data_IF_525679275737
#
_entry.id   IF_525679275737
#
_cell.length_a   1.000
_cell.length_b   1.000
_cell.length_c   1.000
_cell.angle_alpha   90.00
_cell.angle_beta   90.00
_cell.angle_gamma   90.00
#
_symmetry.space_group_name_H-M   'P 1'
#
loop_
_entity.id
_entity.type
_entity.pdbx_description
1 polymer ?
#
# COMPACT_ATOMS: atom_id res chain seq x y z
N UNK A 1 2.25 -4.05 8.42
CA UNK A 1 2.10 -5.46 7.70
C UNK A 1 3.65 -5.43 7.60
N UNK A 2 3.83 -7.15 7.67
CA UNK A 2 4.99 -7.93 8.32
C UNK A 2 5.81 -7.36 6.40
N UNK A 3 4.88 -7.84 5.22
CA UNK A 3 5.26 -8.14 4.05
C UNK A 3 5.88 -6.36 3.05
N UNK A 4 5.18 -5.57 4.00
CA UNK A 4 5.86 -4.39 3.40
C UNK A 4 7.12 -3.92 3.84
N UNK A 5 7.31 -3.98 5.67
CA UNK A 5 8.38 -4.24 6.37
C UNK A 5 9.87 -4.90 5.39
N UNK A 6 9.38 -6.02 5.24
CA UNK A 6 10.19 -7.25 4.20
C UNK A 6 10.84 -6.22 2.63
N UNK A 7 9.51 -5.97 2.08
CA UNK A 7 9.87 -5.25 1.34
C UNK A 7 11.46 -4.31 1.11
N UNK A 8 10.89 -3.41 2.03
CA UNK A 8 12.17 -2.00 2.56
C UNK A 8 13.30 -3.10 2.48
N UNK A 9 13.50 -3.48 3.64
CA UNK A 9 14.67 -4.55 3.98
C UNK A 9 15.39 -4.88 2.15
N UNK A 10 14.27 -5.64 1.67
CA UNK A 10 14.93 -6.19 0.40
C UNK A 10 15.78 -5.05 -0.65
N UNK A 11 14.68 -4.39 -0.47
CA UNK A 11 15.34 -2.89 -1.21
C UNK A 11 16.55 -2.37 -0.84
N UNK A 12 16.74 -2.02 0.63
CA UNK A 12 17.70 -1.74 0.98
C UNK A 12 18.84 -2.73 0.95
N UNK A 13 19.02 -3.79 0.86
CA UNK A 13 19.81 -4.78 0.45
C UNK A 13 20.11 -4.49 -1.17
N UNK A 14 19.62 -4.81 -1.86
CA UNK A 14 19.23 -4.88 -3.19
C UNK A 14 20.16 -3.49 -3.57
N UNK A 15 19.84 -2.39 -3.02
CA UNK A 15 20.37 -0.58 -3.67
C UNK A 15 22.18 -1.01 -3.34
N UNK A 16 22.68 -1.57 -2.11
CA UNK A 16 23.69 -2.19 -1.85
C UNK A 16 24.64 -3.14 -2.92
N UNK A 17 24.10 -3.62 -3.31
CA UNK A 17 24.24 -4.89 -4.26
C UNK A 17 24.60 -4.51 -5.58
N UNK A 18 23.56 -3.70 -6.08
CA UNK A 18 23.75 -2.87 -7.42
C UNK A 18 24.41 -1.65 -7.62
N UNK A 19 24.92 -0.96 -6.85
CA UNK A 19 25.80 0.55 -6.37
C UNK A 19 26.95 0.67 -7.15
N UNK A 20 27.54 -0.45 -7.37
CA UNK A 20 28.79 -0.24 -8.30
C UNK A 20 28.74 -0.42 -9.73
N UNK A 21 27.11 -0.52 -10.33
CA UNK A 21 26.58 -0.54 -12.00
C UNK A 21 26.19 0.61 -11.93
N UNK A 22 26.14 1.36 -10.77
CA UNK A 22 25.58 2.60 -10.89
C UNK A 22 23.84 3.10 -11.06
N UNK A 23 23.53 1.74 -10.59
CA UNK A 23 21.80 1.96 -10.45
C UNK A 23 21.40 2.15 -9.07
N UNK A 24 20.46 2.99 -8.88
CA UNK A 24 19.45 3.60 -7.62
C UNK A 24 18.50 2.81 -7.34
N UNK A 25 18.22 2.37 -6.09
CA UNK A 25 16.93 1.43 -5.52
C UNK A 25 16.49 2.61 -4.60
N UNK A 26 15.38 2.48 -4.77
CA UNK A 26 14.42 3.55 -4.02
C UNK A 26 13.08 3.34 -4.03
N UNK A 27 12.38 2.70 -2.66
CA UNK A 27 11.18 2.70 -2.22
C UNK A 27 10.66 3.35 -1.84
N UNK A 28 9.28 4.12 -2.43
CA UNK A 28 8.67 4.82 -2.96
C UNK A 28 7.45 4.56 -1.81
N UNK A 29 7.03 4.86 -0.13
CA UNK A 29 5.96 4.67 1.05
C UNK A 29 5.02 5.65 1.11
N UNK A 30 3.92 5.80 0.11
CA UNK A 30 2.93 7.16 -0.12
C UNK A 30 1.97 6.43 0.97
N UNK A 31 0.99 7.46 1.27
CA UNK A 31 -0.30 7.55 2.05
C UNK A 31 -1.32 6.67 0.95
N UNK A 32 -2.50 6.77 1.37
CA UNK A 32 -3.65 6.28 0.75
C UNK A 32 -3.74 7.59 -0.64
N UNK A 33 -3.92 6.79 -1.69
CA UNK A 33 -4.57 7.64 -2.89
C UNK A 33 -5.86 7.06 -3.95
N UNK A 34 -6.58 8.01 -4.29
CA UNK A 34 -7.58 7.63 -4.95
C UNK A 34 -7.54 6.79 -6.13
N UNK A 35 -6.89 5.72 -5.90
CA UNK A 35 -6.96 4.11 -6.99
C UNK A 35 -7.88 3.31 -6.67
N UNK A 36 -8.14 2.37 -7.68
CA UNK A 36 -9.65 1.02 -7.72
C UNK A 36 -8.57 0.46 -6.51
N UNK A 37 -7.81 0.61 -5.68
CA UNK A 37 -7.07 -0.65 -4.70
C UNK A 37 -8.25 -0.84 -3.60
N UNK A 38 -8.70 0.46 -3.18
CA UNK A 38 -9.81 -0.14 -2.11
C UNK A 38 -11.52 -0.21 -2.56
N UNK A 39 -11.33 -0.17 -4.09
CA UNK A 39 -12.61 -0.32 -4.20
C UNK A 39 -12.39 -1.51 -5.20
N UNK A 40 -12.78 -2.04 -6.38
CA UNK A 40 -12.78 -3.50 -6.98
C UNK A 40 -11.22 -4.09 -6.71
N UNK A 41 -10.10 -4.05 -6.39
CA UNK A 41 -9.31 -4.54 -6.59
C UNK A 41 -9.03 -5.24 -4.50
N UNK A 42 -9.72 -4.64 -3.62
CA UNK A 42 -9.93 -4.90 -2.99
C UNK A 42 -10.57 -6.37 -2.33
N UNK A 43 -10.40 -7.69 -2.96
CA UNK A 43 -11.46 -8.73 -2.96
C UNK A 43 -11.39 -9.27 -1.31
N UNK A 44 -12.63 -9.44 -0.76
CA UNK A 44 -12.86 -9.44 0.80
C UNK A 44 -13.68 -11.00 0.63
N UNK A 45 -12.25 -11.78 1.58
CA UNK A 45 -12.99 -13.62 1.28
C UNK A 45 -14.12 -13.07 2.85
N UNK A 46 -15.18 -13.83 2.31
CA UNK A 46 -16.90 -13.89 3.16
C UNK A 46 -16.44 -14.36 4.29
N UNK A 47 -15.72 -15.39 4.62
CA UNK A 47 -15.31 -15.65 6.18
C UNK A 47 -14.65 -14.76 6.39
N UNK A 48 -15.34 -14.56 8.13
CA UNK A 48 -15.05 -14.22 9.17
C UNK A 48 -14.64 -15.07 10.06
N UNK A 49 -13.84 -14.57 11.53
CA UNK A 49 -13.71 -15.30 12.43
C UNK A 49 -14.01 -14.13 13.32
N UNK A 50 -15.32 -14.90 14.37
CA UNK A 50 -16.24 -13.99 14.74
C UNK A 50 -15.67 -13.23 15.99
N UNK A 51 -14.49 -13.35 16.75
CA UNK A 51 -13.78 -13.12 18.09
C UNK A 51 -12.82 -11.70 17.30
N UNK A 52 -12.60 -11.58 15.99
CA UNK A 52 -12.09 -10.48 15.40
C UNK A 52 -13.21 -9.18 14.82
N UNK A 53 -14.35 -9.92 14.37
CA UNK A 53 -15.35 -8.60 13.82
C UNK A 53 -15.69 -7.42 14.76
N UNK A 54 -15.51 -7.08 16.10
CA UNK A 54 -15.76 -6.14 16.85
C UNK A 54 -14.57 -5.16 16.29
N UNK A 55 -13.55 -5.85 16.28
CA UNK A 55 -12.08 -4.71 15.79
C UNK A 55 -11.82 -4.25 14.32
N UNK A 56 -12.15 -5.58 13.56
CA UNK A 56 -12.09 -5.15 12.12
C UNK A 56 -13.31 -4.88 10.91
N UNK A 57 -14.45 -5.26 11.77
CA UNK A 57 -15.71 -3.92 11.23
C UNK A 57 -15.62 -2.79 11.15
N UNK A 58 -15.57 -1.91 12.59
CA UNK A 58 -15.16 -0.31 11.76
C UNK A 58 -13.99 -0.17 10.94
N UNK A 59 -13.36 -0.98 10.70
CA UNK A 59 -12.26 -0.99 10.20
C UNK A 59 -12.09 -0.98 8.52
N UNK A 60 -13.00 -2.45 8.00
CA UNK A 60 -13.41 -2.30 7.45
C UNK A 60 -14.91 -1.34 6.18
N UNK A 61 -15.38 -1.52 7.40
CA UNK A 61 -16.52 0.09 6.80
C UNK A 61 -15.41 1.75 6.76
N UNK A 62 -14.52 1.65 7.06
CA UNK A 62 -13.98 3.29 6.93
C UNK A 62 -13.20 2.65 5.85
N UNK A 63 -13.02 1.69 5.35
CA UNK A 63 -12.04 1.43 3.97
C UNK A 63 -13.03 1.53 2.62
N UNK A 64 -14.33 1.44 3.23
CA UNK A 64 -15.47 1.27 2.08
C UNK A 64 -15.64 2.85 1.74
N UNK A 65 -15.94 3.17 3.06
CA UNK A 65 -16.53 4.51 2.88
C UNK A 65 -15.09 5.73 2.57
N UNK A 66 -13.93 5.55 3.19
CA UNK A 66 -12.48 6.37 2.12
C UNK A 66 -12.58 5.97 0.82
N UNK A 67 -12.84 4.94 -0.13
CA UNK A 67 -12.92 4.25 -1.48
C UNK A 67 -13.51 5.63 -2.09
N UNK A 68 -12.29 6.07 -2.91
CA UNK A 68 -12.69 7.84 -3.88
C UNK A 68 -12.30 8.71 -3.32
N UNK A 69 -12.30 8.98 -2.00
CA UNK A 69 -12.08 10.11 -1.05
C UNK A 69 -10.49 10.03 -0.23
N UNK A 70 -9.56 9.17 -0.58
CA UNK A 70 -8.34 9.17 -0.33
C UNK A 70 -7.80 11.10 -0.42
N UNK A 71 -6.93 11.29 0.24
CA UNK A 71 -6.15 12.56 0.15
C UNK A 71 -5.28 12.05 -1.33
N UNK A 72 -4.17 11.62 -1.50
CA UNK A 72 -3.21 10.93 -2.25
C UNK A 72 -4.06 11.13 -4.05
N UNK A 73 -3.23 11.54 -4.48
CA UNK A 73 -3.69 11.80 -6.00
C UNK A 73 -2.95 11.21 -6.83
N UNK A 74 -3.24 9.87 -7.75
CA UNK A 74 -2.14 9.11 -8.37
C UNK A 74 -2.00 9.99 -9.95
N UNK A 75 -2.46 11.07 -10.25
CA UNK A 75 -2.09 11.91 -11.75
C UNK A 75 -0.75 12.75 -10.63
N UNK A 76 -0.83 13.25 -9.80
CA UNK A 76 0.03 14.17 -9.17
C UNK A 76 1.48 13.30 -8.63
N UNK A 77 1.37 12.40 -8.25
CA UNK A 77 2.40 11.12 -7.61
C UNK A 77 2.68 10.91 -8.93
N UNK A 78 2.46 10.49 -10.14
CA UNK A 78 3.19 10.24 -11.69
C UNK A 78 3.59 10.92 -11.71
N UNK A 79 3.05 12.63 -11.70
CA UNK A 79 4.20 13.84 -12.20
C UNK A 79 5.32 13.85 -11.20
N UNK A 80 5.25 13.44 -9.54
CA UNK A 80 6.37 13.52 -8.56
C UNK A 80 7.62 12.60 -9.39
N UNK A 81 7.09 11.85 -9.67
CA UNK A 81 7.67 10.19 -9.88
C UNK A 81 8.76 9.99 -11.43
N UNK A 82 8.01 10.77 -12.01
CA UNK A 82 8.20 10.37 -13.67
C UNK A 82 9.33 11.38 -14.13
#
# INVERSE_FOLDING_TARGET
CGSKFALEGISEVLGQEVAAFGIHVTAVAPGSFRTDWAGRSMMRVPRSIGDYDALFDPIRRTREAKSGHQLGDPEKAAQAML
#
